data_IF_049967034492
#
_entry.id   IF_049967034492
#
_cell.length_a   1.000
_cell.length_b   1.000
_cell.length_c   1.000
_cell.angle_alpha   90.00
_cell.angle_beta   90.00
_cell.angle_gamma   90.00
#
_symmetry.space_group_name_H-M   'P 1'
#
loop_
_entity.id
_entity.type
_entity.pdbx_description
1 polymer ?
#
# COMPACT_ATOMS: atom_id res chain seq x y z
N UNK A 1 -19.69 6.92 -42.38
CA UNK A 1 -19.99 6.06 -41.29
C UNK A 1 -19.03 5.58 -41.02
N UNK A 2 -17.70 6.10 -39.81
CA UNK A 2 -16.84 4.98 -39.38
C UNK A 2 -16.62 5.75 -38.31
N UNK A 3 -16.84 4.59 -37.14
CA UNK A 3 -17.47 4.95 -35.93
C UNK A 3 -15.73 5.68 -35.58
N UNK A 4 -16.08 6.89 -34.70
CA UNK A 4 -14.98 7.53 -33.42
C UNK A 4 -15.22 5.84 -32.46
N UNK A 5 -14.00 5.39 -32.44
CA UNK A 5 -13.38 4.64 -31.39
C UNK A 5 -13.47 5.70 -30.04
N UNK A 6 -14.01 5.34 -28.71
CA UNK A 6 -14.27 5.92 -27.59
C UNK A 6 -13.09 5.25 -26.78
N UNK A 7 -12.20 6.07 -26.72
CA UNK A 7 -10.83 5.60 -25.35
C UNK A 7 -11.88 5.01 -24.10
N UNK A 8 -11.57 3.46 -24.01
CA UNK A 8 -11.65 2.89 -23.05
C UNK A 8 -11.09 3.47 -21.28
N UNK A 9 -12.21 4.11 -20.86
CA UNK A 9 -12.09 4.65 -19.57
C UNK A 9 -11.71 3.38 -18.77
N UNK A 10 -11.41 3.22 -17.92
CA UNK A 10 -11.07 1.83 -16.86
C UNK A 10 -11.89 2.12 -15.80
N UNK A 11 -12.75 1.39 -15.98
CA UNK A 11 -14.50 1.51 -14.90
C UNK A 11 -13.43 0.81 -13.68
N UNK A 12 -13.07 2.47 -13.07
CA UNK A 12 -12.87 2.08 -11.46
C UNK A 12 -13.94 1.95 -10.67
N UNK A 13 -14.89 0.99 -10.95
CA UNK A 13 -16.46 0.56 -9.69
C UNK A 13 -16.08 -0.92 -9.69
N UNK A 14 -15.47 -1.26 -9.54
CA UNK A 14 -14.96 -2.75 -8.57
C UNK A 14 -15.24 -2.20 -7.24
N UNK A 15 -15.84 -2.66 -6.52
CA UNK A 15 -16.10 -2.90 -5.18
C UNK A 15 -15.08 -3.93 -4.50
N UNK A 16 -14.40 -3.30 -4.15
CA UNK A 16 -13.31 -4.29 -3.30
C UNK A 16 -13.95 -5.00 -2.20
N UNK A 17 -14.35 -6.42 -1.75
CA UNK A 17 -14.70 -6.86 -0.59
C UNK A 17 -13.41 -7.61 0.06
N UNK A 18 -13.68 -8.16 1.67
CA UNK A 18 -12.75 -8.62 2.66
C UNK A 18 -11.86 -9.84 1.74
N UNK A 19 -13.38 -10.66 1.13
CA UNK A 19 -12.87 -11.81 0.25
C UNK A 19 -12.08 -11.73 -0.79
N UNK A 20 -12.32 -10.25 -1.57
CA UNK A 20 -10.62 -10.17 -2.74
C UNK A 20 -9.82 -9.81 -1.67
N UNK A 21 -9.78 -9.31 -1.22
CA UNK A 21 -8.21 -9.22 -0.06
C UNK A 21 -7.44 -10.41 0.49
N UNK A 22 -8.74 -11.06 1.30
CA UNK A 22 -8.04 -12.33 1.74
C UNK A 22 -7.61 -13.34 0.46
N UNK A 23 -8.17 -13.46 -0.78
CA UNK A 23 -7.98 -14.17 -1.94
C UNK A 23 -6.41 -13.35 -2.27
N UNK A 24 -6.47 -12.47 -2.29
CA UNK A 24 -5.03 -11.91 -2.84
C UNK A 24 -4.16 -11.74 -1.87
N UNK A 25 -4.25 -11.71 -0.39
CA UNK A 25 -3.25 -11.65 0.01
C UNK A 25 -2.82 -13.89 0.10
N UNK A 26 -3.24 -14.30 -0.20
CA UNK A 26 -2.61 -16.02 -0.31
C UNK A 26 -1.58 -16.01 -1.23
N UNK A 27 -1.59 -15.35 -2.28
CA UNK A 27 -0.94 -15.15 -3.61
C UNK A 27 0.79 -14.91 -3.41
N UNK A 28 1.70 -15.54 -4.05
CA UNK A 28 2.77 -15.42 -4.03
C UNK A 28 3.67 -13.94 -4.37
N UNK A 29 2.62 -13.54 -5.00
CA UNK A 29 3.02 -12.03 -5.67
C UNK A 29 2.72 -10.54 -4.65
N UNK A 30 1.21 -11.43 -3.84
CA UNK A 30 0.91 -9.98 -2.87
C UNK A 30 2.13 -9.80 -1.77
N UNK A 31 3.17 -10.70 -1.79
CA UNK A 31 4.69 -10.43 -0.97
C UNK A 31 5.45 -9.30 -0.90
N UNK A 32 5.33 -8.88 -2.66
CA UNK A 32 6.04 -7.87 -2.92
C UNK A 32 5.19 -6.67 -3.22
N UNK A 33 3.93 -6.73 -3.41
CA UNK A 33 3.28 -5.77 -3.48
C UNK A 33 2.61 -4.99 -2.42
N UNK A 34 2.39 -5.96 -1.04
CA UNK A 34 1.61 -5.15 -0.02
C UNK A 34 2.34 -4.18 0.48
N UNK A 35 3.80 -4.09 0.57
CA UNK A 35 4.31 -3.72 1.17
C UNK A 35 4.73 -1.40 -0.02
N UNK A 36 4.50 -2.47 -0.83
CA UNK A 36 4.25 -1.09 -1.77
C UNK A 36 3.04 -0.53 -1.43
N UNK A 37 2.09 -1.48 -1.48
CA UNK A 37 0.74 -0.72 -1.44
C UNK A 37 0.31 0.06 0.53
N UNK A 38 0.82 -0.47 1.23
CA UNK A 38 0.91 0.52 2.82
C UNK A 38 1.55 1.19 2.26
N UNK A 39 2.72 1.12 1.79
CA UNK A 39 3.50 3.09 2.00
C UNK A 39 2.35 3.83 0.42
N UNK A 40 2.37 3.73 -0.51
CA UNK A 40 1.11 4.35 -1.08
C UNK A 40 0.19 4.92 -0.29
N UNK A 41 -0.70 4.08 0.25
CA UNK A 41 -1.54 4.52 1.65
C UNK A 41 -1.27 5.97 2.63
N UNK A 42 -0.03 5.57 3.19
CA UNK A 42 0.66 6.17 4.20
C UNK A 42 0.68 7.50 3.48
N UNK A 43 1.20 7.29 2.08
CA UNK A 43 1.88 8.22 1.51
C UNK A 43 0.62 9.30 1.17
N UNK A 44 -0.49 8.75 0.72
CA UNK A 44 -1.62 10.03 0.91
C UNK A 44 -2.43 10.42 1.81
N UNK A 45 -2.28 9.29 3.08
CA UNK A 45 -2.95 9.82 4.27
C UNK A 45 -2.37 10.89 5.23
N UNK A 46 -1.07 11.06 5.10
CA UNK A 46 -0.37 11.57 5.59
C UNK A 46 1.25 12.29 5.01
N UNK A 47 1.72 13.69 5.53
CA UNK A 47 3.06 13.87 4.98
C UNK A 47 4.01 13.16 5.83
N UNK A 48 4.84 11.76 5.68
CA UNK A 48 5.90 11.49 6.45
C UNK A 48 7.18 12.51 6.69
N UNK A 49 8.10 13.04 7.43
CA UNK A 49 9.14 12.98 7.91
C UNK A 49 10.25 12.57 7.70
N UNK A 50 9.76 11.32 7.58
CA UNK A 50 10.78 10.36 7.47
C UNK A 50 9.60 9.32 7.11
N UNK A 51 10.36 7.69 5.89
CA UNK A 51 9.58 6.97 5.92
C UNK A 51 10.47 5.79 4.99
N UNK A 52 10.36 4.59 5.62
CA UNK A 52 10.77 3.62 4.94
C UNK A 52 10.27 2.28 4.87
N UNK A 53 9.61 1.57 4.03
CA UNK A 53 9.00 0.57 3.50
C UNK A 53 9.58 -0.51 2.46
N UNK A 54 10.37 -0.83 2.46
CA UNK A 54 11.47 -1.96 1.73
C UNK A 54 10.00 -2.70 0.94
N UNK A 55 10.27 -2.93 -0.35
CA UNK A 55 9.57 -4.04 -1.63
C UNK A 55 10.19 -4.35 -2.57
N UNK A 56 9.06 -5.38 -2.94
CA UNK A 56 9.40 -5.97 -3.67
C UNK A 56 11.04 -7.02 -3.58
N UNK A 57 12.16 -6.72 -4.05
CA UNK A 57 13.77 -7.67 -3.64
C UNK A 57 13.55 -6.89 -2.50
N UNK A 58 13.10 -5.64 -1.78
CA UNK A 58 13.67 -4.84 -0.78
C UNK A 58 13.04 -5.81 0.31
N UNK A 59 12.49 -6.31 0.36
CA UNK A 59 11.65 -7.29 1.54
C UNK A 59 12.47 -8.04 1.96
N UNK A 60 13.61 -8.88 1.57
CA UNK A 60 14.33 -9.93 1.74
C UNK A 60 15.33 -9.07 2.98
N UNK A 61 15.55 -7.74 3.18
CA UNK A 61 16.12 -6.84 3.87
C UNK A 61 15.89 -7.68 5.11
N UNK A 62 17.14 -7.75 6.25
CA UNK A 62 16.80 -8.07 7.61
C UNK A 62 16.52 -7.10 8.39
N UNK A 63 15.50 -6.41 9.17
CA UNK A 63 15.36 -5.90 10.28
C UNK A 63 13.74 -5.39 10.21
N UNK A 64 13.05 -4.56 10.27
CA UNK A 64 12.03 -3.84 10.23
C UNK A 64 11.14 -3.41 9.18
N UNK A 65 10.13 -4.15 8.30
CA UNK A 65 9.21 -4.01 7.06
C UNK A 65 9.07 -2.63 6.99
N UNK A 66 8.74 -1.37 8.48
CA UNK A 66 9.09 -0.18 7.78
C UNK A 66 9.25 0.57 8.84
N UNK A 67 9.62 1.79 8.85
CA UNK A 67 9.67 2.45 9.97
C UNK A 67 8.89 4.03 9.35
N UNK A 68 8.64 4.88 10.13
CA UNK A 68 7.65 6.44 9.54
C UNK A 68 7.81 6.85 10.89
N UNK A 69 7.88 7.87 10.77
CA UNK A 69 7.90 8.82 11.35
C UNK A 69 6.88 10.49 10.83
N UNK A 70 5.85 11.18 11.44
CA UNK A 70 4.85 11.93 10.98
C UNK A 70 4.57 12.84 12.18
N UNK A 71 4.67 14.21 12.20
CA UNK A 71 3.82 14.98 13.09
C UNK A 71 2.87 14.79 13.45
N UNK A 72 1.82 14.94 12.49
CA UNK A 72 0.51 15.32 12.83
C UNK A 72 -0.57 13.63 12.45
N UNK A 73 0.26 12.54 12.08
CA UNK A 73 -0.51 11.35 11.82
C UNK A 73 -1.82 11.70 11.11
N UNK A 74 -2.62 10.78 10.74
CA UNK A 74 -4.02 10.42 10.41
C UNK A 74 -4.70 9.43 11.02
N UNK A 75 -5.10 9.62 12.54
CA UNK A 75 -6.03 8.54 13.24
C UNK A 75 -6.54 8.09 12.44
N UNK A 76 -7.64 6.37 12.71
CA UNK A 76 -6.92 5.91 13.56
C UNK A 76 -5.42 4.77 13.07
N UNK A 77 -5.26 5.32 11.92
CA UNK A 77 -4.21 3.94 10.74
C UNK A 77 -2.95 4.64 10.91
N UNK A 78 -2.68 5.61 11.09
CA UNK A 78 -1.40 6.67 11.03
C UNK A 78 -1.35 7.55 12.30
N UNK A 79 -0.47 6.85 13.44
CA UNK A 79 -0.11 7.30 14.74
C UNK A 79 0.96 8.66 14.41
N UNK A 80 0.43 9.92 15.25
CA UNK A 80 1.46 10.78 15.00
C UNK A 80 2.65 10.03 16.17
N UNK A 81 4.18 10.67 15.92
CA UNK A 81 5.39 9.96 16.38
C UNK A 81 5.83 8.77 15.53
N UNK A 82 6.73 8.24 16.07
CA UNK A 82 7.60 7.27 15.36
C UNK A 82 7.10 6.22 15.82
N UNK A 83 6.78 5.20 13.96
CA UNK A 83 6.19 4.04 14.57
C UNK A 83 7.24 2.87 13.59
N UNK A 84 7.00 1.66 14.20
CA UNK A 84 7.58 0.49 13.23
C UNK A 84 6.32 -0.17 13.20
N UNK A 85 6.80 -0.69 11.92
CA UNK A 85 5.77 -1.59 10.96
C UNK A 85 6.67 -3.03 10.64
N UNK A 86 5.73 -4.07 11.31
CA UNK A 86 6.05 -5.30 10.32
C UNK A 86 5.16 -5.98 9.37
N UNK A 87 5.23 -6.80 8.51
CA UNK A 87 4.38 -6.59 7.31
C UNK A 87 4.73 -8.61 7.33
N UNK A 88 4.97 -9.65 8.37
CA UNK A 88 4.81 -10.87 7.93
C UNK A 88 4.04 -11.56 6.69
N UNK A 89 4.63 -12.46 6.19
CA UNK A 89 3.99 -13.11 5.52
C UNK A 89 4.03 -14.80 5.66
#
# INVERSE_FOLDING_TARGET
MVGTERRGGHKLSAHLTATDLDEWSRRRDSQGHLPTLVRRLIMVSVRPDRIRVPAAEGIALPGLDGVLTVAGGAAPYVPAGDSAWEVRF
#
